data_IF_872500446016
#
_entry.id   IF_872500446016
#
_cell.length_a   1.000
_cell.length_b   1.000
_cell.length_c   1.000
_cell.angle_alpha   90.00
_cell.angle_beta   90.00
_cell.angle_gamma   90.00
#
_symmetry.space_group_name_H-M   'P 1'
#
loop_
_entity.id
_entity.type
_entity.pdbx_description
1 polymer ?
#
# COMPACT_ATOMS: atom_id res chain seq x y z
N UNK A 1 -35.57 -3.40 -13.40
CA UNK A 1 -34.31 -2.47 -12.28
C UNK A 1 -35.18 -2.93 -11.39
N UNK A 2 -33.95 -4.08 -10.94
CA UNK A 2 -33.62 -4.89 -9.31
C UNK A 2 -33.30 -3.61 -8.46
N UNK A 3 -34.08 -3.41 -7.30
CA UNK A 3 -34.07 -2.35 -6.37
C UNK A 3 -32.68 -2.82 -5.73
N UNK A 4 -31.91 -1.30 -5.63
CA UNK A 4 -30.61 -1.51 -5.25
C UNK A 4 -31.08 -2.20 -3.61
N UNK A 5 -30.48 -2.30 -2.96
CA UNK A 5 -30.92 -2.77 -1.57
C UNK A 5 -30.14 -1.75 -1.11
N UNK A 6 -30.62 -0.97 -0.62
CA UNK A 6 -29.93 0.18 0.34
C UNK A 6 -29.18 -0.47 1.53
N UNK A 7 -29.37 -1.84 1.90
CA UNK A 7 -28.79 -2.20 2.82
C UNK A 7 -27.26 -2.73 2.71
N UNK A 8 -27.13 -3.10 1.71
CA UNK A 8 -25.78 -3.73 1.36
C UNK A 8 -24.85 -2.18 1.40
N UNK A 9 -25.47 -0.77 0.92
CA UNK A 9 -24.11 0.66 1.04
C UNK A 9 -24.43 0.52 2.81
N UNK A 10 -25.05 0.25 2.79
CA UNK A 10 -25.52 0.63 5.35
C UNK A 10 -24.25 -0.14 5.62
N UNK A 11 -23.80 -1.52 5.18
CA UNK A 11 -22.60 -2.32 5.25
C UNK A 11 -21.27 -1.74 4.81
N UNK A 12 -20.84 -0.76 4.10
CA UNK A 12 -19.54 -0.40 4.16
C UNK A 12 -19.36 1.03 4.84
N UNK A 13 -18.16 0.83 5.24
CA UNK A 13 -17.64 1.92 6.44
C UNK A 13 -17.44 3.35 5.54
N UNK A 14 -18.38 3.96 4.83
CA UNK A 14 -18.21 5.20 3.68
C UNK A 14 -17.05 6.30 4.43
N UNK A 15 -16.68 6.28 5.63
CA UNK A 15 -15.67 7.63 6.35
C UNK A 15 -14.82 7.10 6.44
N UNK A 16 -14.32 5.82 6.36
CA UNK A 16 -12.79 5.08 6.32
C UNK A 16 -12.65 5.06 4.73
N UNK A 17 -13.12 4.85 4.00
CA UNK A 17 -13.31 5.25 2.34
C UNK A 17 -13.00 6.35 2.04
N UNK A 18 -13.71 6.99 2.15
CA UNK A 18 -13.39 9.08 2.14
C UNK A 18 -12.02 9.07 2.64
N UNK A 19 -11.81 8.70 3.92
CA UNK A 19 -10.48 9.36 4.07
C UNK A 19 -9.16 8.77 3.27
N UNK A 20 -9.39 7.61 3.17
CA UNK A 20 -8.36 6.63 2.26
C UNK A 20 -8.55 7.24 0.60
N UNK A 21 -9.53 7.64 0.10
CA UNK A 21 -10.00 8.73 -1.35
C UNK A 21 -9.02 9.72 -0.72
N UNK A 22 -9.37 10.46 -0.12
CA UNK A 22 -8.97 11.58 0.27
C UNK A 22 -7.59 11.69 0.49
N UNK A 23 -6.53 10.60 1.38
CA UNK A 23 -5.31 10.45 0.94
C UNK A 23 -4.67 10.04 0.41
N UNK A 24 -5.11 9.49 -1.17
CA UNK A 24 -4.95 9.56 -2.33
C UNK A 24 -4.91 10.77 -3.00
N UNK A 25 -5.86 11.21 -2.82
CA UNK A 25 -5.83 12.75 -3.76
C UNK A 25 -4.61 13.55 -3.20
N UNK A 26 -4.56 13.69 -1.73
CA UNK A 26 -3.42 14.72 -1.21
C UNK A 26 -2.01 13.83 -1.98
N UNK A 27 -2.34 12.76 -1.94
CA UNK A 27 -0.74 11.95 -2.03
C UNK A 27 -0.23 12.51 -3.73
N UNK A 28 -1.40 12.53 -4.79
CA UNK A 28 -1.32 13.11 -5.93
C UNK A 28 -0.75 14.31 -6.39
N UNK A 29 -1.61 15.36 -5.11
CA UNK A 29 -0.94 16.71 -4.92
C UNK A 29 0.29 17.19 -4.49
N UNK A 30 0.35 16.79 -3.34
CA UNK A 30 1.69 16.80 -3.05
C UNK A 30 2.81 16.28 -3.68
N UNK A 31 2.65 14.79 -4.34
CA UNK A 31 3.44 13.99 -5.05
C UNK A 31 4.10 14.64 -6.66
N UNK A 32 3.05 15.14 -7.35
CA UNK A 32 3.08 15.63 -8.57
C UNK A 32 3.16 16.68 -8.78
N UNK A 33 2.32 17.64 -8.31
CA UNK A 33 2.12 19.20 -8.75
C UNK A 33 3.10 20.35 -7.91
N UNK A 34 3.95 19.62 -6.72
CA UNK A 34 4.61 20.87 -6.40
C UNK A 34 6.09 20.68 -6.95
N UNK A 35 6.84 20.13 -7.81
CA UNK A 35 8.04 19.98 -8.42
C UNK A 35 7.94 20.92 -9.70
N UNK A 36 7.21 21.76 -9.19
CA UNK A 36 7.76 23.29 -9.97
C UNK A 36 7.86 24.49 -9.34
N UNK A 37 8.61 25.33 -9.02
CA UNK A 37 8.70 26.69 -7.74
C UNK A 37 7.99 27.37 -7.71
N UNK A 38 7.03 26.90 -7.97
CA UNK A 38 5.74 28.15 -8.33
C UNK A 38 4.48 27.55 -6.76
N UNK A 39 4.70 26.63 -5.72
CA UNK A 39 3.99 26.62 -4.97
C UNK A 39 4.37 27.23 -3.20
N UNK A 40 3.65 27.39 -2.78
CA UNK A 40 3.99 28.07 -1.29
C UNK A 40 5.02 27.02 -0.25
N UNK A 41 5.40 27.85 0.45
CA UNK A 41 6.13 26.34 1.45
C UNK A 41 5.21 25.26 2.24
N UNK A 42 4.13 25.68 2.47
CA UNK A 42 3.34 24.46 3.20
C UNK A 42 3.03 23.45 2.27
N UNK A 43 3.25 23.58 1.23
CA UNK A 43 2.71 22.58 0.12
C UNK A 43 3.91 21.71 0.12
N UNK A 44 4.62 21.91 0.62
CA UNK A 44 5.96 20.20 0.48
C UNK A 44 6.28 20.17 2.36
N UNK A 45 7.06 19.16 2.26
CA UNK A 45 7.34 18.84 3.87
C UNK A 45 8.29 20.03 4.53
N UNK A 46 7.98 20.22 5.81
CA UNK A 46 8.35 21.33 6.39
C UNK A 46 10.40 21.54 6.41
N UNK A 47 10.77 20.14 6.35
CA UNK A 47 12.18 20.03 6.47
C UNK A 47 13.23 20.04 4.80
N UNK A 48 12.44 20.37 4.22
CA UNK A 48 12.84 20.09 2.95
C UNK A 48 11.86 21.41 2.06
N UNK A 49 12.24 22.83 2.66
CA UNK A 49 11.65 23.87 2.11
C UNK A 49 11.43 24.20 0.82
N UNK A 50 10.88 25.28 0.13
CA UNK A 50 11.48 25.74 -1.27
C UNK A 50 12.30 27.27 -0.76
N UNK A 51 13.14 27.65 -1.65
CA UNK A 51 13.42 26.83 -3.21
C UNK A 51 14.16 25.45 -3.25
N UNK A 52 15.11 25.59 -2.43
CA UNK A 52 16.46 24.85 -2.44
C UNK A 52 16.02 22.86 -2.54
N UNK A 53 14.93 22.58 -2.12
CA UNK A 53 14.01 21.23 -1.39
C UNK A 53 15.49 20.45 -1.13
N UNK A 54 16.42 21.28 -0.06
CA UNK A 54 17.29 20.37 0.40
C UNK A 54 16.96 19.89 2.01
N UNK A 55 17.13 19.12 2.72
CA UNK A 55 16.97 18.03 3.81
C UNK A 55 17.19 19.07 4.74
N UNK A 56 17.06 20.21 5.47
CA UNK A 56 17.46 20.46 7.21
C UNK A 56 16.88 19.92 8.24
N UNK A 57 17.56 19.19 9.24
CA UNK A 57 16.95 18.49 10.50
C UNK A 57 16.36 19.50 11.57
N UNK A 58 17.22 20.87 11.56
CA UNK A 58 16.87 21.85 12.20
C UNK A 58 15.47 22.75 12.37
N UNK A 59 14.77 22.15 10.97
CA UNK A 59 13.66 23.16 10.79
C UNK A 59 12.29 22.21 11.64
N UNK A 60 12.17 22.80 12.61
CA UNK A 60 10.82 21.95 13.25
C UNK A 60 9.43 22.12 12.97
N UNK A 61 8.75 21.03 12.49
CA UNK A 61 7.72 21.33 11.76
C UNK A 61 6.44 19.89 10.82
N UNK A 62 5.57 19.87 10.95
CA UNK A 62 4.90 19.01 10.55
C UNK A 62 4.30 19.84 9.28
N UNK A 63 4.05 19.19 8.21
CA UNK A 63 3.09 20.35 7.23
C UNK A 63 2.06 18.97 7.21
N UNK A 64 0.97 19.28 6.31
CA UNK A 64 -0.14 18.46 5.85
C UNK A 64 0.45 17.62 4.96
N UNK A 65 1.57 17.70 4.34
CA UNK A 65 2.04 16.60 3.23
C UNK A 65 2.59 15.16 4.24
N UNK A 66 2.66 15.42 5.48
CA UNK A 66 3.37 14.46 6.29
C UNK A 66 2.88 13.63 6.74
N UNK A 67 1.34 13.92 6.81
CA UNK A 67 0.03 13.25 7.35
C UNK A 67 -0.45 12.34 6.52
N UNK A 68 -0.11 13.15 5.34
CA UNK A 68 -1.03 12.03 4.52
C UNK A 68 -0.27 10.89 4.09
N UNK A 69 0.63 10.29 3.57
CA UNK A 69 1.23 9.00 4.26
C UNK A 69 0.46 8.27 5.39
N UNK A 70 0.48 8.72 6.45
CA UNK A 70 0.44 7.78 8.14
C UNK A 70 -1.24 8.18 8.15
N UNK A 71 -2.24 8.72 7.30
CA UNK A 71 -3.57 8.77 7.31
C UNK A 71 -3.69 7.74 6.35
N UNK A 72 -3.45 7.38 5.20
CA UNK A 72 -3.62 5.91 4.27
C UNK A 72 -3.49 4.90 4.90
N UNK A 73 -1.68 4.91 5.93
CA UNK A 73 -1.98 3.66 6.64
C UNK A 73 -2.73 3.41 7.70
N UNK A 74 -2.96 4.23 8.36
CA UNK A 74 -3.65 4.35 9.03
C UNK A 74 -5.29 3.94 8.82
N UNK A 75 -5.83 4.08 7.58
CA UNK A 75 -6.46 3.70 6.56
C UNK A 75 -7.17 2.32 6.65
N UNK A 76 -6.13 1.75 6.11
CA UNK A 76 -5.51 0.61 5.47
C UNK A 76 -5.30 -0.76 7.26
N UNK A 77 -4.73 0.04 8.19
CA UNK A 77 -5.02 -1.38 9.51
C UNK A 77 -6.19 -1.01 9.75
N UNK A 78 -7.03 0.04 9.98
CA UNK A 78 -8.78 -0.26 10.47
C UNK A 78 -8.93 -0.77 9.42
N UNK A 79 -8.92 -1.09 8.23
CA UNK A 79 -9.56 -2.28 7.16
C UNK A 79 -9.65 -3.41 7.38
N UNK A 80 -8.48 -3.78 7.94
CA UNK A 80 -7.66 -5.31 8.37
C UNK A 80 -9.27 -5.98 8.78
N UNK A 81 -9.45 -5.69 10.39
CA UNK A 81 -10.64 -6.57 11.05
C UNK A 81 -11.71 -6.67 10.32
N UNK A 82 -12.14 -5.50 9.64
CA UNK A 82 -13.57 -5.79 9.06
C UNK A 82 -13.00 -6.37 7.41
N UNK A 83 -12.48 -6.43 7.03
CA UNK A 83 -12.16 -7.29 6.02
C UNK A 83 -11.55 -8.45 6.13
N UNK A 84 -11.27 -8.45 7.14
CA UNK A 84 -10.89 -10.60 7.38
C UNK A 84 -11.05 -11.31 8.48
N UNK A 85 -11.82 -10.11 9.65
CA UNK A 85 -12.71 -11.05 10.39
C UNK A 85 -14.10 -12.39 10.23
N UNK A 86 -14.58 -11.73 8.66
CA UNK A 86 -15.68 -12.59 7.98
C UNK A 86 -15.30 -13.79 7.22
N UNK A 87 -13.93 -13.64 6.78
CA UNK A 87 -12.96 -14.28 5.96
C UNK A 87 -12.38 -15.88 7.19
N UNK A 88 -11.59 -15.50 8.00
CA UNK A 88 -10.90 -15.85 8.72
C UNK A 88 -11.93 -16.81 9.71
N UNK A 89 -13.11 -16.76 10.40
CA UNK A 89 -14.43 -17.16 10.45
C UNK A 89 -14.88 -18.08 9.49
N UNK A 90 -15.10 -18.06 7.95
CA UNK A 90 -15.61 -18.70 6.83
C UNK A 90 -14.39 -19.33 6.73
N UNK A 91 -13.37 -19.36 6.48
CA UNK A 91 -12.21 -20.60 5.40
C UNK A 91 -10.98 -20.33 6.33
N UNK A 92 -11.24 -20.08 7.51
CA UNK A 92 -10.07 -20.25 8.11
C UNK A 92 -8.58 -19.37 8.50
N UNK A 93 -7.82 -19.64 9.16
CA UNK A 93 -6.20 -19.02 9.26
C UNK A 93 -5.72 -19.10 7.77
N UNK A 94 -5.30 -20.48 7.21
CA UNK A 94 -4.32 -20.43 5.86
C UNK A 94 -4.94 -20.16 5.00
N UNK A 95 -5.98 -20.62 4.05
CA UNK A 95 -6.78 -19.78 3.86
C UNK A 95 -6.72 -18.00 3.49
N UNK A 96 -6.73 -17.52 5.01
CA UNK A 96 -6.72 -16.15 4.71
C UNK A 96 -5.27 -15.73 4.53
N UNK A 97 -4.16 -16.54 5.63
CA UNK A 97 -2.78 -16.46 5.15
C UNK A 97 -2.60 -16.26 3.11
N UNK A 98 -2.90 -17.40 2.53
CA UNK A 98 -3.18 -17.61 1.42
C UNK A 98 -3.27 -16.42 0.48
N UNK A 99 -4.21 -15.92 0.84
CA UNK A 99 -4.59 -14.72 0.48
C UNK A 99 -4.14 -13.57 0.48
N UNK A 100 -3.57 -13.55 1.14
CA UNK A 100 -2.78 -12.81 1.93
C UNK A 100 -0.93 -12.25 1.38
N UNK A 101 -0.69 -13.55 0.44
CA UNK A 101 0.46 -13.52 0.64
C UNK A 101 0.38 -13.28 -1.09
N UNK A 102 -1.10 -13.99 -1.55
CA UNK A 102 -1.26 -13.49 -3.25
C UNK A 102 -1.27 -12.36 -3.29
N UNK A 103 -1.91 -11.08 -2.40
CA UNK A 103 -2.13 -9.87 -2.37
C UNK A 103 -0.85 -9.18 -2.24
N UNK A 104 0.28 -9.72 -1.53
CA UNK A 104 1.42 -9.52 -1.07
C UNK A 104 2.31 -9.72 -3.03
N UNK A 105 1.97 -10.39 -3.59
CA UNK A 105 2.97 -10.84 -4.82
C UNK A 105 2.35 -10.06 -5.68
N UNK A 106 0.91 -9.62 -5.77
CA UNK A 106 0.61 -8.91 -6.85
C UNK A 106 0.75 -7.62 -6.89
N UNK A 107 0.91 -6.70 -5.61
CA UNK A 107 1.21 -5.87 -5.28
C UNK A 107 2.51 -5.34 -5.60
N UNK A 108 3.75 -6.30 -4.99
CA UNK A 108 4.87 -6.44 -5.28
C UNK A 108 5.62 -6.54 -7.04
N UNK A 109 4.54 -6.87 -7.56
CA UNK A 109 4.26 -7.00 -9.28
C UNK A 109 4.25 -5.75 -9.74
N UNK A 110 2.77 -5.30 -9.37
CA UNK A 110 2.14 -3.41 -9.32
C UNK A 110 3.24 -2.62 -9.24
N UNK A 111 4.04 -2.48 -7.94
CA UNK A 111 5.22 -1.56 -7.99
C UNK A 111 5.93 -1.56 -9.03
N UNK A 112 6.79 -2.63 -9.15
CA UNK A 112 8.03 -2.93 -10.11
C UNK A 112 7.48 -2.55 -11.79
N UNK A 113 6.31 -3.22 -12.07
CA UNK A 113 5.58 -2.83 -13.24
C UNK A 113 5.36 -1.05 -13.37
N UNK A 114 4.65 -0.72 -12.58
CA UNK A 114 4.36 0.66 -12.60
C UNK A 114 5.65 1.35 -12.34
N UNK A 115 6.27 1.13 -11.75
CA UNK A 115 7.67 2.04 -12.03
C UNK A 115 8.46 1.76 -13.42
N UNK A 116 8.51 0.85 -13.82
CA UNK A 116 8.79 0.75 -15.50
C UNK A 116 8.11 1.24 -16.19
N UNK A 117 6.79 1.21 -16.14
CA UNK A 117 5.72 2.32 -16.86
C UNK A 117 5.59 3.41 -17.23
N UNK A 118 6.68 4.19 -15.80
CA UNK A 118 6.46 6.16 -16.46
C UNK A 118 7.33 6.10 -17.45
N UNK A 119 7.19 6.98 -18.45
CA UNK A 119 7.59 7.74 -19.72
C UNK A 119 9.23 7.84 -19.47
N UNK A 120 9.26 8.99 -17.86
CA UNK A 120 10.87 8.96 -17.70
C UNK A 120 11.76 8.25 -17.25
N UNK A 121 11.37 7.07 -16.34
CA UNK A 121 12.04 5.76 -16.96
C UNK A 121 12.37 5.05 -18.03
N UNK A 122 11.10 4.94 -19.01
CA UNK A 122 12.11 4.79 -19.86
C UNK A 122 12.66 5.25 -21.18
N UNK A 123 12.61 6.37 -21.11
CA UNK A 123 13.78 7.53 -21.57
C UNK A 123 14.29 8.54 -20.93
N UNK A 124 14.76 9.59 -20.85
CA UNK A 124 15.42 10.56 -20.59
C UNK A 124 15.04 11.63 -21.09
N UNK A 125 14.11 11.61 -22.33
CA UNK A 125 13.84 12.96 -22.79
C UNK A 125 12.13 11.91 -23.49
N UNK A 126 11.19 11.95 -22.85
CA UNK A 126 10.30 11.15 -23.34
C UNK A 126 9.51 12.26 -24.34
N UNK A 127 9.79 11.50 -24.94
CA UNK A 127 8.82 11.41 -26.66
C UNK A 127 7.06 11.19 -26.33
N UNK A 128 6.32 11.60 -27.90
CA UNK A 128 5.07 11.23 -27.61
C UNK A 128 4.87 9.86 -27.70
N UNK A 129 5.71 8.92 -28.51
CA UNK A 129 5.85 7.24 -28.59
C UNK A 129 6.02 6.77 -26.90
N UNK A 130 6.63 7.67 -25.55
CA UNK A 130 7.10 6.82 -24.92
C UNK A 130 6.10 7.02 -23.44
N UNK A 131 5.47 8.30 -23.93
CA UNK A 131 4.01 8.79 -23.40
C UNK A 131 2.76 7.74 -23.86
N UNK A 132 2.81 7.64 -25.06
CA UNK A 132 1.50 6.53 -25.58
C UNK A 132 1.91 5.51 -24.88
N UNK A 133 2.84 4.50 -24.93
CA UNK A 133 3.02 3.47 -23.95
C UNK A 133 3.08 3.78 -22.89
N UNK A 134 3.55 4.72 -22.23
CA UNK A 134 2.55 4.54 -20.34
C UNK A 134 1.49 4.69 -20.23
N UNK A 135 0.50 5.35 -21.07
CA UNK A 135 -0.73 5.12 -20.99
C UNK A 135 -1.51 3.77 -21.16
N UNK A 136 -0.33 3.02 -22.48
CA UNK A 136 -1.03 2.00 -22.68
C UNK A 136 -0.43 0.68 -22.13
N UNK A 137 0.10 1.25 -20.85
CA UNK A 137 0.87 0.34 -19.60
C UNK A 137 -0.72 0.02 -18.75
N UNK A 138 -0.72 1.58 -18.87
CA UNK A 138 -2.04 1.79 -17.72
C UNK A 138 -3.16 0.97 -18.07
N UNK A 139 -3.49 1.24 -19.14
CA UNK A 139 -4.65 0.58 -19.83
C UNK A 139 -4.43 -1.47 -19.34
N UNK A 140 -3.07 -1.80 -19.73
CA UNK A 140 -2.65 -2.98 -19.53
C UNK A 140 -3.09 -3.75 -17.69
N UNK A 141 -3.17 -2.33 -17.47
CA UNK A 141 -3.16 -2.56 -15.35
C UNK A 141 -4.83 -2.86 -15.32
N UNK A 142 -5.74 -2.16 -16.09
CA UNK A 142 -7.17 -3.02 -16.29
C UNK A 142 -7.69 -4.59 -16.77
N UNK A 143 -6.48 -4.87 -17.79
CA UNK A 143 -6.55 -5.71 -18.40
C UNK A 143 -6.53 -7.19 -17.21
N UNK A 144 -5.15 -6.77 -16.09
CA UNK A 144 -4.41 -8.11 -15.18
C UNK A 144 -5.29 -7.69 -14.12
N UNK A 145 -6.24 -6.46 -13.65
CA UNK A 145 -6.78 -6.58 -11.93
C UNK A 145 -8.44 -6.23 -12.02
N UNK A 146 -8.96 -5.73 -13.32
CA UNK A 146 -9.81 -5.19 -13.52
C UNK A 146 -11.00 -6.55 -13.64
N UNK A 147 -12.00 -6.70 -12.54
CA UNK A 147 -13.32 -7.93 -12.24
C UNK A 147 -14.48 -7.55 -12.93
N UNK A 148 -14.75 -7.61 -13.88
CA UNK A 148 -16.08 -7.33 -14.49
C UNK A 148 -17.01 -8.12 -13.94
N UNK A 149 -18.34 -7.52 -13.27
CA UNK A 149 -19.62 -8.52 -12.98
C UNK A 149 -20.08 -9.30 -14.44
N UNK A 150 -20.12 -8.45 -15.78
CA UNK A 150 -20.35 -9.00 -17.00
C UNK A 150 -19.70 -10.51 -17.01
N UNK A 151 -18.48 -10.47 -16.94
CA UNK A 151 -17.30 -11.31 -17.69
C UNK A 151 -17.76 -12.68 -17.34
N UNK A 152 -18.00 -13.60 -18.09
CA UNK A 152 -17.63 -14.83 -17.98
C UNK A 152 -16.56 -15.48 -17.42
N UNK A 153 -16.34 -16.58 -16.38
CA UNK A 153 -15.34 -16.86 -15.37
C UNK A 153 -14.02 -16.93 -16.09
N UNK A 154 -13.91 -17.68 -17.24
CA UNK A 154 -13.03 -18.41 -18.62
C UNK A 154 -12.53 -17.05 -19.14
N UNK A 155 -13.22 -16.37 -19.40
CA UNK A 155 -12.78 -14.78 -20.01
C UNK A 155 -11.90 -14.35 -19.45
N UNK A 156 -12.98 -13.94 -18.15
CA UNK A 156 -11.69 -12.91 -17.05
C UNK A 156 -10.55 -12.80 -16.91
N UNK A 157 -10.74 -14.83 -16.70
CA UNK A 157 -8.81 -15.56 -15.98
C UNK A 157 -8.27 -15.46 -17.71
N UNK A 158 -8.37 -15.75 -18.83
CA UNK A 158 -7.72 -15.44 -20.40
C UNK A 158 -7.53 -14.16 -20.47
N UNK A 159 -8.32 -12.92 -20.32
CA UNK A 159 -7.77 -11.61 -20.26
C UNK A 159 -6.72 -11.11 -19.22
N UNK A 160 -6.90 -11.94 -17.91
CA UNK A 160 -5.56 -11.42 -16.82
C UNK A 160 -4.42 -11.97 -17.09
N UNK A 161 -4.51 -13.23 -17.63
CA UNK A 161 -3.28 -14.13 -18.31
C UNK A 161 -2.86 -13.25 -19.16
N UNK A 162 -3.46 -12.92 -20.51
CA UNK A 162 -3.08 -12.26 -21.37
C UNK A 162 -2.35 -10.77 -20.93
N UNK A 163 -3.12 -9.98 -19.97
CA UNK A 163 -2.29 -8.76 -19.68
C UNK A 163 -1.33 -9.14 -19.33
N UNK A 164 -0.54 -10.05 -17.90
CA UNK A 164 0.43 -10.45 -17.12
C UNK A 164 1.56 -11.10 -18.37
N UNK A 165 0.72 -11.25 -19.70
CA UNK A 165 1.98 -12.06 -20.54
C UNK A 165 2.52 -10.68 -21.28
N UNK A 166 1.70 -9.89 -21.77
CA UNK A 166 2.08 -8.83 -22.49
C UNK A 166 3.02 -7.80 -21.11
N UNK A 167 2.48 -7.74 -19.86
CA UNK A 167 3.22 -6.94 -19.04
C UNK A 167 4.91 -7.30 -19.17
N UNK A 168 4.95 -8.64 -18.85
CA UNK A 168 5.94 -9.36 -18.63
C UNK A 168 7.08 -9.27 -19.96
N UNK A 169 6.44 -9.60 -21.49
CA UNK A 169 7.00 -9.23 -22.64
C UNK A 169 7.32 -7.76 -22.46
N UNK A 170 6.44 -6.92 -22.18
CA UNK A 170 6.91 -5.20 -22.34
C UNK A 170 8.11 -5.29 -21.13
N UNK A 171 8.06 -5.78 -20.04
CA UNK A 171 9.43 -5.26 -19.16
C UNK A 171 10.55 -6.03 -20.01
N UNK A 172 10.62 -7.50 -20.58
CA UNK A 172 11.56 -8.16 -20.91
C UNK A 172 12.08 -7.28 -22.14
N UNK A 173 11.70 -7.29 -23.56
CA UNK A 173 11.33 -7.02 -24.65
C UNK A 173 11.81 -5.08 -25.03
N UNK A 174 11.76 -4.81 -23.79
CA UNK A 174 11.55 -2.98 -23.74
C UNK A 174 13.11 -2.30 -23.43
N UNK A 175 13.79 -1.86 -24.21
CA UNK A 175 15.25 -1.36 -24.06
C UNK A 175 14.88 0.03 -23.19
N UNK A 176 15.41 -0.16 -21.89
CA UNK A 176 14.69 0.83 -21.03
C UNK A 176 16.25 1.45 -20.76
N UNK A 177 16.31 2.56 -20.57
CA UNK A 177 17.39 3.95 -20.53
C UNK A 177 18.78 2.99 -19.56
N UNK A 178 18.34 2.48 -18.82
CA UNK A 178 19.75 2.36 -17.56
C UNK A 178 20.14 0.72 -17.96
N UNK A 179 19.68 0.05 -18.97
CA UNK A 179 20.63 -0.98 -19.45
C UNK A 179 19.64 -2.30 -19.76
N UNK A 180 18.26 -2.00 -19.45
CA UNK A 180 17.05 -2.88 -19.17
C UNK A 180 16.27 -2.93 -18.48
N UNK A 181 15.77 -4.12 -17.91
CA UNK A 181 14.69 -4.16 -16.94
C UNK A 181 15.59 -4.49 -15.48
N UNK A 182 15.01 -3.77 -14.39
CA UNK A 182 16.32 -4.13 -13.31
C UNK A 182 14.44 -4.27 -12.24
N UNK A 183 14.58 -5.45 -11.57
CA UNK A 183 13.89 -5.47 -10.52
C UNK A 183 13.86 -4.98 -9.14
N UNK A 184 15.18 -4.21 -8.90
CA UNK A 184 15.38 -3.49 -7.44
C UNK A 184 14.65 -2.21 -7.64
N UNK A 185 14.56 -1.55 -8.92
CA UNK A 185 13.79 -0.10 -9.10
C UNK A 185 11.96 -0.91 -8.95
N UNK A 186 12.03 -0.16 -8.08
CA UNK A 186 10.62 -0.51 -7.65
C UNK A 186 10.05 1.22 -7.29
N UNK A 187 8.32 0.97 -7.16
CA UNK A 187 7.78 2.00 -6.64
C UNK A 187 8.02 2.04 -5.21
N UNK A 188 8.49 2.60 -4.64
CA UNK A 188 8.93 2.44 -2.85
C UNK A 188 7.47 2.60 -2.16
N UNK A 189 6.63 3.34 -2.37
CA UNK A 189 5.21 3.49 -1.57
C UNK A 189 4.35 2.16 -1.58
N UNK A 190 4.32 1.98 -3.06
CA UNK A 190 3.52 0.77 -3.41
C UNK A 190 4.05 -0.56 -2.30
N UNK A 191 5.81 -0.43 -2.75
CA UNK A 191 6.76 -1.80 -1.75
C UNK A 191 5.99 -1.73 -0.28
N UNK A 192 5.92 -0.37 0.34
CA UNK A 192 5.93 -0.30 1.34
C UNK A 192 4.76 -0.43 2.05
N UNK A 193 3.75 -0.28 0.92
CA UNK A 193 1.68 -0.40 0.94
C UNK A 193 1.77 -2.11 1.37
N UNK A 194 2.53 -2.90 0.48
CA UNK A 194 2.62 -4.12 0.40
C UNK A 194 3.59 -5.09 1.16
N UNK A 195 4.46 -4.57 2.57
CA UNK A 195 4.90 -5.34 3.45
C UNK A 195 3.36 -4.50 4.58
N UNK A 196 3.13 -3.29 4.19
CA UNK A 196 2.39 -3.25 5.20
C UNK A 196 1.11 -3.98 5.36
N UNK A 197 0.23 -4.49 4.21
CA UNK A 197 -0.13 -5.42 4.10
C UNK A 197 -0.60 -6.68 4.66
N UNK A 198 0.93 -7.48 4.15
CA UNK A 198 1.45 -8.78 4.76
C UNK A 198 1.52 -8.82 6.02
N UNK A 199 1.91 -7.92 7.19
CA UNK A 199 2.56 -7.67 8.09
C UNK A 199 1.45 -7.41 8.64
N UNK A 200 0.63 -6.58 8.32
CA UNK A 200 -0.19 -5.93 9.32
C UNK A 200 -1.00 -6.84 9.57
N UNK A 201 -1.53 -7.64 8.48
CA UNK A 201 -3.05 -8.94 8.62
C UNK A 201 -2.54 -9.40 8.97
N UNK A 202 -1.15 -10.57 8.57
CA UNK A 202 -0.69 -11.40 9.91
C UNK A 202 -0.98 -11.47 10.88
N UNK A 203 -0.46 -10.34 11.36
CA UNK A 203 -0.23 -9.95 13.20
C UNK A 203 -1.57 -9.97 13.36
N UNK A 204 -2.90 -9.41 12.94
CA UNK A 204 -3.92 -9.28 13.32
C UNK A 204 -4.86 -10.20 13.33
N UNK A 205 -4.61 -11.12 12.33
CA UNK A 205 -5.01 -12.40 12.10
C UNK A 205 -4.72 -13.49 13.78
N UNK A 206 -3.25 -13.33 13.78
CA UNK A 206 -3.00 -14.41 15.18
C UNK A 206 -3.02 -13.51 16.51
N UNK A 207 -3.37 -11.93 16.57
CA UNK A 207 -3.41 -11.41 17.47
C UNK A 207 -5.47 -10.98 17.42
N UNK A 208 -6.18 -11.74 17.16
CA UNK A 208 -7.35 -11.14 17.05
C UNK A 208 -8.13 -11.14 18.66
N UNK A 209 -7.55 -12.18 19.05
CA UNK A 209 -8.43 -12.01 20.65
C UNK A 209 -6.93 -11.67 21.62
N UNK A 210 -6.23 -11.22 21.23
CA UNK A 210 -5.44 -10.86 22.26
C UNK A 210 -4.32 -9.57 21.82
N UNK A 211 -5.43 -8.48 21.88
CA UNK A 211 -4.61 -7.04 21.75
C UNK A 211 -3.24 -6.62 22.17
N UNK A 212 -3.53 -6.86 23.38
CA UNK A 212 -1.59 -7.00 24.24
C UNK A 212 -0.59 -7.66 23.62
N UNK A 213 -0.73 -8.63 23.35
CA UNK A 213 0.19 -9.36 22.29
C UNK A 213 0.69 -8.38 21.04
N UNK A 214 -0.36 -7.77 20.21
CA UNK A 214 -0.90 -6.62 19.19
C UNK A 214 0.38 -5.97 19.64
N UNK A 215 0.47 -4.77 20.69
CA UNK A 215 1.01 -3.91 21.11
C UNK A 215 2.23 -4.76 21.43
N UNK A 216 2.49 -5.30 22.15
CA UNK A 216 4.05 -5.62 22.67
C UNK A 216 4.96 -6.03 21.33
N UNK A 217 4.29 -6.24 20.18
CA UNK A 217 5.24 -5.93 18.82
C UNK A 217 5.85 -5.02 18.75
N UNK A 218 5.38 -3.51 18.66
CA UNK A 218 5.56 -2.36 18.37
C UNK A 218 7.34 -2.18 19.51
N UNK A 219 7.41 -2.53 20.82
CA UNK A 219 8.67 -1.80 21.98
C UNK A 219 9.78 -3.12 20.96
N UNK A 220 9.29 -4.32 20.54
CA UNK A 220 10.48 -5.01 20.28
C UNK A 220 10.69 -4.64 18.49
N UNK A 221 9.79 -4.09 17.79
CA UNK A 221 10.74 -3.50 16.68
C UNK A 221 11.18 -2.17 16.97
N UNK A 222 11.04 -1.68 17.47
CA UNK A 222 11.39 -0.10 18.15
C UNK A 222 12.96 -0.43 18.77
N UNK A 223 13.02 -1.63 19.36
CA UNK A 223 14.28 -1.88 19.93
C UNK A 223 15.07 -2.21 18.75
N UNK A 224 15.06 -3.61 18.04
CA UNK A 224 15.55 -3.76 16.82
C UNK A 224 16.00 -1.90 16.14
N UNK A 225 15.09 -1.39 15.89
CA UNK A 225 15.50 0.20 15.19
C UNK A 225 16.53 0.84 15.63
N UNK A 226 16.14 0.87 17.07
CA UNK A 226 17.26 1.49 18.04
C UNK A 226 18.92 0.55 17.82
N UNK A 227 18.61 -0.63 18.61
CA UNK A 227 19.79 -1.28 18.74
C UNK A 227 20.56 -1.73 17.14
N UNK A 228 19.54 -1.22 16.42
CA UNK A 228 20.20 -2.28 14.70
C UNK A 228 21.57 -0.86 14.48
N UNK A 229 21.39 0.19 14.79
CA UNK A 229 22.00 1.10 14.22
C UNK A 229 23.56 1.03 15.20
N UNK A 230 24.32 -0.13 15.86
CA UNK A 230 24.65 -0.44 16.43
C UNK A 230 25.81 -1.41 15.30
N UNK A 231 27.09 -0.97 14.90
CA UNK A 231 27.98 -1.63 13.85
C UNK A 231 27.89 -2.54 14.49
N UNK A 232 28.33 -3.78 13.67
CA UNK A 232 28.65 -5.56 13.79
C UNK A 232 28.28 -6.22 14.62
N UNK A 233 26.37 -5.49 15.49
CA UNK A 233 25.91 -6.12 16.51
C UNK A 233 25.01 -7.41 15.78
N UNK A 234 24.52 -8.46 16.56
CA UNK A 234 23.52 -9.56 15.96
C UNK A 234 22.26 -8.63 15.46
N UNK A 235 21.93 -7.86 16.17
CA UNK A 235 21.03 -6.65 16.15
C UNK A 235 20.80 -6.10 15.24
N UNK A 236 21.96 -5.31 14.60
CA UNK A 236 22.08 -4.94 13.22
C UNK A 236 21.97 -6.04 11.79
N UNK A 237 22.61 -7.57 12.28
CA UNK A 237 22.40 -8.46 11.24
C UNK A 237 20.85 -8.48 10.74
N UNK A 238 19.69 -8.39 12.22
CA UNK A 238 18.54 -8.52 11.90
C UNK A 238 17.65 -7.47 11.41
N UNK A 239 18.12 -6.29 11.56
CA UNK A 239 17.77 -5.02 10.71
C UNK A 239 18.22 -4.85 9.34
N UNK A 240 19.46 -5.54 9.24
CA UNK A 240 19.71 -5.02 7.83
C UNK A 240 19.64 -6.99 7.26
N UNK A 241 18.84 -7.82 7.68
CA UNK A 241 17.90 -8.37 7.00
C UNK A 241 17.13 -8.31 5.96
N UNK A 242 17.09 -9.26 4.73
CA UNK A 242 15.85 -9.00 3.89
C UNK A 242 16.23 -9.86 2.82
N UNK A 243 15.60 -10.66 3.09
CA UNK A 243 15.69 -12.05 2.01
C UNK A 243 15.19 -11.88 0.40
N UNK A 244 14.78 -10.60 0.26
CA UNK A 244 13.95 -10.20 -1.21
C UNK A 244 14.27 -9.10 -1.09
N UNK A 245 15.85 -8.20 -1.15
CA UNK A 245 15.90 -6.71 -0.93
C UNK A 245 15.21 -5.61 -2.14
N UNK A 246 14.79 -6.48 -3.19
CA UNK A 246 14.03 -5.52 -4.19
C UNK A 246 12.07 -5.74 -3.33
N UNK A 247 12.03 -6.29 -2.12
CA UNK A 247 10.32 -6.95 -1.95
C UNK A 247 10.19 -5.87 -0.47
N UNK A 248 11.37 -6.50 0.57
CA UNK A 248 11.24 -6.51 2.03
C UNK A 248 12.39 -6.00 2.10
N UNK A 249 12.68 -4.89 3.13
CA UNK A 249 13.69 -4.66 4.07
C UNK A 249 12.84 -4.52 5.48
N UNK A 250 13.57 -4.38 6.66
CA UNK A 250 13.07 -4.64 7.80
C UNK A 250 12.52 -2.79 7.60
N UNK A 251 13.24 -2.00 7.55
CA UNK A 251 13.43 -0.37 7.33
C UNK A 251 11.52 -0.12 7.51
N UNK A 252 11.29 -0.78 6.20
CA UNK A 252 9.29 -0.49 6.29
C UNK A 252 8.66 -1.20 7.54
N UNK A 253 9.54 -2.01 8.44
CA UNK A 253 8.42 -2.43 9.87
C UNK A 253 8.43 -1.08 10.92
N UNK A 254 8.85 -0.03 10.64
CA UNK A 254 8.20 1.18 11.29
C UNK A 254 6.91 2.08 11.32
N UNK A 255 6.75 1.34 10.09
CA UNK A 255 5.09 1.96 9.42
C UNK A 255 4.29 0.96 10.40
N UNK A 256 4.67 0.07 10.67
CA UNK A 256 3.94 -1.16 12.38
C UNK A 256 2.92 0.08 12.95
N UNK A 257 3.69 1.20 13.84
CA UNK A 257 3.44 2.14 14.50
C UNK A 257 2.32 2.97 14.15
N UNK A 258 2.13 2.86 13.02
CA UNK A 258 0.52 3.80 12.49
C UNK A 258 -0.17 2.18 12.09
N UNK A 259 -0.04 0.92 11.85
CA UNK A 259 -1.00 0.14 11.24
C UNK A 259 -1.62 -0.51 12.05
N UNK A 260 -1.03 -0.75 13.79
CA UNK A 260 -1.46 -1.22 15.23
C UNK A 260 -1.94 -0.68 15.30
N UNK A 261 -2.36 0.34 15.76
CA UNK A 261 -3.10 1.83 16.35
C UNK A 261 -4.38 1.79 15.43
N UNK A 262 -4.30 1.78 14.09
CA UNK A 262 -5.86 1.37 12.58
C UNK A 262 -6.02 0.25 12.94
N UNK A 263 -5.47 -0.72 13.52
CA UNK A 263 -5.94 -2.15 13.74
C UNK A 263 -7.18 -2.10 14.94
N UNK A 264 -7.11 -1.74 16.11
CA UNK A 264 -7.67 -1.27 16.73
C UNK A 264 -9.17 -0.16 16.49
N UNK A 265 -8.76 0.85 15.80
CA UNK A 265 -9.76 1.57 15.23
C UNK A 265 -10.65 0.55 14.60
N UNK A 266 -10.06 -0.27 13.43
CA UNK A 266 -10.96 -1.58 13.44
C UNK A 266 -11.79 -2.05 14.00
N UNK A 267 -11.22 -2.58 15.13
CA UNK A 267 -11.78 -3.49 16.09
C UNK A 267 -12.70 -2.68 16.68
N UNK A 268 -12.38 -1.60 17.28
CA UNK A 268 -13.68 -0.88 17.41
C UNK A 268 -14.53 -0.23 16.90
N UNK A 269 -14.45 -0.70 15.43
CA UNK A 269 -15.82 -0.24 14.44
C UNK A 269 -16.62 -1.41 14.29
N UNK A 270 -16.19 -2.38 14.13
CA UNK A 270 -16.86 -3.73 14.02
C UNK A 270 -17.75 -4.47 15.56
N UNK A 271 -16.99 -4.07 16.60
CA UNK A 271 -17.50 -3.87 17.34
C UNK A 271 -18.50 -2.87 17.42
N UNK A 272 -18.97 -1.63 17.66
CA UNK A 272 -19.55 -0.71 17.35
C UNK A 272 -21.04 -1.18 16.19
N UNK A 273 -20.35 -1.74 15.20
CA UNK A 273 -21.24 -2.37 14.50
C UNK A 273 -21.90 -3.44 14.28
N UNK A 274 -21.61 -4.57 15.41
CA UNK A 274 -22.40 -5.36 15.87
C UNK A 274 -23.31 -5.12 16.73
N UNK A 275 -22.84 -4.43 17.94
CA UNK A 275 -23.58 -4.13 18.81
C UNK A 275 -24.99 -3.09 18.55
N UNK A 276 -24.61 -2.33 16.90
CA UNK A 276 -25.84 -1.38 16.38
C UNK A 276 -27.00 -2.33 15.56
N UNK A 277 -26.60 -3.73 15.29
CA UNK A 277 -27.20 -4.15 15.24
C UNK A 277 -28.04 -5.45 16.13
N UNK A 278 -27.60 -5.47 17.35
CA UNK A 278 -28.18 -5.83 18.64
C UNK A 278 -29.40 -5.23 19.02
N UNK A 279 -29.04 -3.78 18.91
CA UNK A 279 -30.11 -2.24 19.53
C UNK A 279 -30.99 -2.29 18.59
N UNK A 280 -31.10 -3.00 16.89
CA UNK A 280 -32.28 -2.88 16.56
C UNK A 280 -33.24 -4.07 16.68
N UNK A 281 -33.32 -4.67 17.47
CA UNK A 281 -34.88 -5.69 17.15
C UNK A 281 -35.96 -5.26 17.22
N UNK A 282 -36.99 -5.79 15.79
CA UNK A 282 -37.66 -5.23 15.52
C UNK A 282 -38.45 -3.93 15.06
#
# INVERSE_FOLDING_TARGET
>A
MKKVDVSDVQNRLLSLDSLRGLAILLMVLSGSITFGDVLPAWMYHAQVPPPTHTFNPNIAGLTWVDLVFPFFLFSMGAAFPLALSKKLKNSGVLATLGQTIKRYILLIFFAVFTFHSRAWVMSETPATTENLISIGCFLLLFLMFSKTKFERSGFTIGRQILGFALALAFMWLYPFKDGGFNIFKSDIIIVVLANMALFGSTIWIFTQHKPWLRVAILPLVMAIFLSGKVADSWVSQVYNWSPLPWAYTFYYLKYLFIIIPGTFAGDWLLKAKNNSIIIKPS
#
